data_IF_105160646033
#
_entry.id   IF_105160646033
#
_cell.length_a   1.000
_cell.length_b   1.000
_cell.length_c   1.000
_cell.angle_alpha   90.00
_cell.angle_beta   90.00
_cell.angle_gamma   90.00
#
_symmetry.space_group_name_H-M   'P 1'
#
loop_
_entity.id
_entity.type
_entity.pdbx_description
1 polymer ?
#
# COMPACT_ATOMS: atom_id res chain seq x y z
N UNK A 1 8.34 -25.80 25.79
CA UNK A 1 8.93 -25.08 24.56
C UNK A 1 8.33 -24.01 24.10
N UNK A 2 9.20 -23.21 24.75
CA UNK A 2 8.32 -21.53 24.07
C UNK A 2 9.39 -21.34 22.80
N UNK A 3 8.20 -20.87 21.78
CA UNK A 3 8.45 -20.57 20.71
C UNK A 3 9.02 -18.73 20.52
N UNK A 4 10.16 -18.73 20.65
CA UNK A 4 10.70 -16.87 20.58
C UNK A 4 10.41 -16.77 19.39
N UNK A 5 9.74 -15.91 19.67
CA UNK A 5 9.12 -14.45 18.60
C UNK A 5 10.24 -14.01 18.06
N UNK A 6 10.83 -14.49 16.77
CA UNK A 6 11.93 -13.99 16.24
C UNK A 6 10.97 -12.40 15.47
N UNK A 7 10.60 -11.44 16.54
CA UNK A 7 9.97 -9.78 15.92
C UNK A 7 11.67 -8.72 16.11
N UNK A 8 12.11 -8.82 14.73
CA UNK A 8 13.87 -7.77 15.32
C UNK A 8 13.39 -6.64 16.03
N UNK A 9 13.82 -6.79 16.95
CA UNK A 9 13.93 -5.21 17.77
C UNK A 9 14.49 -4.08 16.31
N UNK A 10 13.80 -3.56 15.89
CA UNK A 10 14.36 -2.53 15.06
C UNK A 10 14.79 -1.19 15.59
N UNK A 11 15.84 -1.44 15.98
CA UNK A 11 16.80 0.59 16.24
C UNK A 11 16.16 0.99 14.64
N UNK A 12 15.72 2.19 14.84
CA UNK A 12 15.03 3.25 14.19
C UNK A 12 16.31 3.60 13.44
N UNK A 13 16.89 2.60 12.48
CA UNK A 13 18.33 3.55 11.97
C UNK A 13 17.79 3.48 10.57
N UNK A 14 17.51 5.37 10.54
CA UNK A 14 17.23 5.58 9.22
C UNK A 14 16.18 5.28 8.44
N UNK A 15 15.94 6.43 8.09
CA UNK A 15 14.56 6.20 6.81
C UNK A 15 14.32 5.51 5.42
N UNK A 16 15.67 5.44 5.14
CA UNK A 16 16.29 4.44 4.16
C UNK A 16 16.24 2.88 4.47
N UNK A 17 16.59 2.28 5.57
CA UNK A 17 16.49 1.37 5.84
C UNK A 17 14.82 0.94 6.11
N UNK A 18 13.87 2.27 6.76
CA UNK A 18 12.36 1.77 6.64
C UNK A 18 11.95 1.40 5.42
N UNK A 19 12.65 2.32 4.30
CA UNK A 19 12.04 2.22 3.15
C UNK A 19 12.37 0.85 1.91
N UNK A 20 13.26 0.07 2.55
CA UNK A 20 13.70 -1.59 1.99
C UNK A 20 12.89 -2.52 2.94
N UNK A 21 12.42 -2.46 4.02
CA UNK A 21 11.70 -3.95 4.49
C UNK A 21 10.81 -4.59 3.86
N UNK A 22 11.35 -5.92 3.66
CA UNK A 22 10.91 -6.76 3.18
C UNK A 22 10.73 -6.90 1.83
N UNK A 23 11.89 -6.78 1.45
CA UNK A 23 11.99 -6.47 -0.04
C UNK A 23 10.99 -8.25 -1.31
N UNK A 24 11.04 -9.24 -0.16
CA UNK A 24 10.21 -10.17 -0.75
C UNK A 24 8.89 -10.11 -1.44
N UNK A 25 8.16 -9.23 -0.52
CA UNK A 25 6.83 -8.55 -0.74
C UNK A 25 6.57 -8.30 -1.80
N UNK A 26 7.95 -7.55 -2.48
CA UNK A 26 7.77 -6.80 -3.60
C UNK A 26 6.70 -6.36 -5.00
N UNK A 27 7.03 -8.17 -5.49
CA UNK A 27 5.86 -8.71 -6.26
C UNK A 27 4.63 -8.71 -6.16
N UNK A 28 4.18 -9.12 -4.64
CA UNK A 28 2.97 -9.69 -4.39
C UNK A 28 2.20 -8.18 -3.97
N UNK A 29 3.11 -7.14 -3.33
CA UNK A 29 2.54 -5.61 -3.23
C UNK A 29 2.02 -5.11 -4.52
N UNK A 30 3.11 -5.10 -5.87
CA UNK A 30 2.63 -4.80 -7.30
C UNK A 30 1.58 -5.06 -7.65
N UNK A 31 1.54 -6.60 -7.69
CA UNK A 31 0.35 -7.51 -8.50
C UNK A 31 -1.06 -7.15 -7.42
N UNK A 32 -1.42 -6.83 -6.28
CA UNK A 32 -2.11 -6.49 -5.91
C UNK A 32 -2.71 -5.13 -5.88
N UNK A 33 -1.83 -3.87 -6.00
CA UNK A 33 -1.76 -2.54 -6.61
C UNK A 33 -2.42 -2.82 -7.82
N UNK A 34 -2.09 -3.58 -8.57
CA UNK A 34 -2.65 -3.27 -10.08
C UNK A 34 -3.58 -4.22 -10.26
N UNK A 35 -4.45 -5.62 -9.56
CA UNK A 35 -5.44 -6.20 -9.46
C UNK A 35 -6.35 -4.83 -8.81
N UNK A 36 -6.39 -4.05 -7.95
CA UNK A 36 -7.21 -3.03 -7.76
C UNK A 36 -7.40 -1.82 -8.32
N UNK A 37 -6.61 -1.31 -9.22
CA UNK A 37 -6.47 -0.21 -9.22
C UNK A 37 -7.52 -0.21 -11.24
N UNK A 38 -6.76 -2.08 -11.69
CA UNK A 38 -7.31 -2.45 -12.92
C UNK A 38 -6.06 -1.78 -14.09
N UNK A 39 -5.37 -1.79 -13.45
CA UNK A 39 -3.72 -0.63 -14.48
C UNK A 39 -2.71 -1.03 -13.82
N UNK A 40 -1.72 -0.54 -14.30
CA UNK A 40 -0.29 -0.54 -13.55
C UNK A 40 -0.07 0.52 -13.30
N UNK A 41 0.14 1.41 -12.56
CA UNK A 41 -0.24 2.69 -11.97
C UNK A 41 1.48 2.97 -12.45
N UNK A 42 1.70 4.44 -12.10
CA UNK A 42 3.07 5.48 -12.71
C UNK A 42 3.86 4.88 -11.40
N UNK A 43 5.39 4.83 -11.49
CA UNK A 43 5.88 4.33 -10.26
C UNK A 43 5.76 5.51 -9.36
N UNK A 44 6.28 6.67 -9.37
CA UNK A 44 5.90 7.67 -8.63
C UNK A 44 4.54 7.98 -7.86
N UNK A 45 3.85 7.35 -8.70
CA UNK A 45 2.14 7.24 -7.73
C UNK A 45 2.37 6.09 -6.70
N UNK A 46 2.44 5.14 -7.10
CA UNK A 46 2.74 3.81 -6.38
C UNK A 46 3.95 3.92 -5.21
N UNK A 47 5.14 4.15 -5.04
CA UNK A 47 6.48 3.92 -4.78
C UNK A 47 5.93 3.87 -3.04
N UNK A 48 5.36 4.59 -2.66
CA UNK A 48 5.29 5.18 -1.58
C UNK A 48 4.60 3.82 -0.69
N UNK A 49 2.91 3.87 -1.33
CA UNK A 49 2.05 2.95 -1.16
C UNK A 49 3.07 1.48 -1.31
N UNK A 50 3.40 1.17 -2.14
CA UNK A 50 4.02 -0.51 -2.27
C UNK A 50 4.87 -0.49 -1.40
N UNK A 51 5.91 0.24 -0.91
CA UNK A 51 6.57 -0.06 0.30
C UNK A 51 6.04 -0.18 1.72
N UNK A 52 4.94 0.74 1.64
CA UNK A 52 3.94 0.15 3.18
C UNK A 52 3.38 -1.20 3.31
N UNK A 53 2.58 -1.14 1.65
CA UNK A 53 1.94 -2.65 1.27
C UNK A 53 2.79 -3.92 1.95
N UNK A 54 3.92 -3.89 1.66
CA UNK A 54 5.08 -4.73 1.57
C UNK A 54 5.00 -5.25 3.18
N UNK A 55 5.17 -4.47 3.98
CA UNK A 55 5.13 -4.34 5.74
C UNK A 55 3.82 -4.84 5.79
N UNK A 56 2.74 -4.68 5.64
CA UNK A 56 1.16 -4.65 5.79
C UNK A 56 1.23 -6.17 5.26
N UNK A 57 1.65 -6.75 4.25
CA UNK A 57 1.38 -7.94 3.49
C UNK A 57 2.33 -8.84 5.00
N UNK A 58 3.80 -8.49 5.41
CA UNK A 58 4.50 -9.06 6.20
C UNK A 58 3.29 -8.88 7.79
N UNK A 59 3.01 -8.31 8.46
CA UNK A 59 2.25 -8.35 9.16
C UNK A 59 1.23 -9.09 9.29
N UNK A 60 0.58 -8.98 8.17
CA UNK A 60 -0.52 -10.25 7.55
C UNK A 60 -0.24 -11.33 8.12
N UNK A 61 0.91 -11.86 7.39
CA UNK A 61 1.63 -13.44 7.23
C UNK A 61 1.62 -13.60 8.72
N UNK A 62 2.53 -13.17 9.80
CA UNK A 62 2.65 -13.29 10.90
C UNK A 62 1.90 -13.19 11.68
N UNK A 63 0.27 -12.95 11.63
CA UNK A 63 -0.73 -13.05 12.29
C UNK A 63 -0.90 -11.53 12.94
N UNK A 64 0.01 -10.46 12.97
CA UNK A 64 -0.05 -9.44 13.82
C UNK A 64 -1.33 -8.30 13.32
N UNK A 65 -2.01 -8.48 11.86
CA UNK A 65 -3.02 -7.68 11.41
C UNK A 65 -3.93 -9.00 11.09
N UNK A 66 -5.28 -8.78 11.41
CA UNK A 66 -6.22 -9.83 10.75
C UNK A 66 -6.89 -9.28 9.27
N UNK A 67 -6.91 -10.21 8.67
CA UNK A 67 -7.44 -9.85 7.66
C UNK A 67 -7.93 -8.67 6.95
N UNK A 68 -9.36 -8.42 8.18
CA UNK A 68 -10.38 -6.88 7.51
C UNK A 68 -9.41 -6.04 8.45
N UNK A 69 -8.32 -6.01 8.35
CA UNK A 69 -7.63 -4.51 8.80
C UNK A 69 -6.82 -4.42 7.69
N UNK A 70 -6.33 -5.51 7.31
CA UNK A 70 -5.32 -5.61 6.51
C UNK A 70 -6.09 -5.41 5.13
N UNK A 71 -7.50 -5.60 4.58
CA UNK A 71 -8.70 -5.28 3.48
C UNK A 71 -8.50 -3.53 3.41
N UNK A 72 -8.83 -3.17 5.12
CA UNK A 72 -9.19 -1.71 4.73
C UNK A 72 -8.38 -0.87 4.67
N UNK A 73 -7.21 -1.19 5.24
CA UNK A 73 -5.66 -0.33 5.35
C UNK A 73 -5.54 -0.54 3.43
N UNK A 74 -5.31 -1.41 3.37
CA UNK A 74 -5.79 -1.53 1.20
C UNK A 74 -6.13 -0.62 0.75
N UNK A 75 -7.66 -1.03 1.04
CA UNK A 75 -8.49 0.19 0.47
C UNK A 75 -7.77 1.67 0.56
N UNK A 76 -7.40 2.08 1.67
CA UNK A 76 -7.52 2.98 1.91
C UNK A 76 -5.57 3.89 1.47
N UNK A 77 -4.70 2.52 1.08
CA UNK A 77 -3.57 2.73 0.25
C UNK A 77 -3.83 3.06 -1.13
N UNK A 78 -5.07 2.52 -1.43
CA UNK A 78 -5.39 2.34 -3.04
C UNK A 78 -6.33 3.66 -3.45
N UNK A 79 -6.59 4.35 -2.72
CA UNK A 79 -7.10 5.33 -2.55
C UNK A 79 -6.28 6.84 -2.91
N UNK A 80 -5.46 6.46 -1.90
CA UNK A 80 -4.21 7.83 -1.57
C UNK A 80 -3.04 7.25 -3.37
N UNK A 81 -3.31 6.12 -4.00
CA UNK A 81 -2.54 5.78 -5.40
C UNK A 81 -3.24 7.11 -6.25
N UNK A 82 -5.17 6.84 -6.10
CA UNK A 82 -5.60 7.53 -7.09
C UNK A 82 -5.28 8.73 -7.35
N UNK A 83 -5.77 9.05 -6.21
CA UNK A 83 -5.54 10.63 -5.58
C UNK A 83 -3.83 11.44 -6.10
N UNK A 84 -3.09 10.69 -5.70
CA UNK A 84 -1.59 11.16 -6.82
C UNK A 84 -2.13 11.05 -7.92
N UNK A 85 -2.22 9.87 -8.66
CA UNK A 85 -2.27 9.66 -10.01
C UNK A 85 -3.18 11.34 -10.41
N UNK A 86 -4.43 11.50 -10.43
CA UNK A 86 -5.07 12.42 -10.32
C UNK A 86 -4.86 14.26 -10.07
N UNK A 87 -4.14 14.44 -9.30
CA UNK A 87 -3.06 15.57 -9.09
C UNK A 87 -1.96 15.57 -9.70
N UNK A 88 -1.11 14.47 -9.64
CA UNK A 88 0.28 14.58 -10.17
C UNK A 88 0.90 13.89 -11.12
N UNK A 89 -0.04 12.74 -11.89
CA UNK A 89 0.30 11.85 -12.82
C UNK A 89 -1.15 12.23 -13.89
N UNK A 90 -1.30 12.76 -15.08
CA UNK A 90 -2.17 13.53 -15.92
C UNK A 90 -2.62 12.25 -16.69
N UNK A 91 -0.96 12.56 -17.40
CA UNK A 91 -1.09 11.06 -18.22
C UNK A 91 -1.61 9.83 -17.92
N UNK A 92 -1.75 9.16 -16.75
CA UNK A 92 -2.98 8.42 -16.09
C UNK A 92 -4.39 8.93 -16.01
N UNK A 93 -4.76 9.87 -15.17
CA UNK A 93 -6.04 10.03 -15.14
C UNK A 93 -6.77 9.50 -15.97
N UNK A 94 -6.33 9.95 -17.58
CA UNK A 94 -7.84 9.16 -18.02
C UNK A 94 -8.23 7.93 -18.13
N UNK A 95 -6.89 6.77 -17.44
CA UNK A 95 -7.37 5.50 -16.76
C UNK A 95 -8.71 5.32 -15.74
N UNK A 96 -8.56 6.54 -15.12
CA UNK A 96 -10.18 6.10 -14.01
C UNK A 96 -11.47 6.28 -14.81
N UNK A 97 -12.96 5.91 -14.36
CA UNK A 97 -14.12 5.89 -14.37
C UNK A 97 -13.89 7.77 -14.33
N UNK A 98 -14.82 8.75 -15.29
CA UNK A 98 -15.49 9.77 -14.85
C UNK A 98 -15.86 10.03 -13.38
N UNK A 99 -16.51 9.03 -13.10
CA UNK A 99 -17.44 9.39 -11.51
C UNK A 99 -16.30 9.15 -10.74
N UNK A 100 -15.34 8.02 -11.04
CA UNK A 100 -14.09 8.42 -9.83
C UNK A 100 -13.09 9.37 -10.15
N UNK A 101 -13.07 10.10 -10.78
CA UNK A 101 -12.23 11.16 -11.01
C UNK A 101 -12.86 12.72 -10.77
N UNK A 102 -14.10 12.49 -10.94
CA UNK A 102 -14.78 14.14 -9.82
C UNK A 102 -15.27 13.39 -8.55
N UNK A 103 -15.21 12.32 -8.32
CA UNK A 103 -15.75 11.80 -6.54
C UNK A 103 -14.72 12.49 -5.86
N UNK A 104 -14.80 13.35 -4.69
CA UNK A 104 -14.12 13.51 -3.74
C UNK A 104 -13.64 12.81 -3.02
N UNK A 105 -12.12 12.38 -2.88
CA UNK A 105 -11.92 11.12 -2.50
C UNK A 105 -12.18 11.14 -0.60
N UNK A 106 -13.17 10.49 -0.09
CA UNK A 106 -13.54 10.54 1.35
C UNK A 106 -12.38 9.77 2.22
N UNK A 107 -11.76 10.35 2.84
CA UNK A 107 -10.68 9.56 3.76
C UNK A 107 -11.31 9.03 4.91
N UNK A 108 -11.68 8.11 4.68
CA UNK A 108 -12.38 7.00 6.04
C UNK A 108 -11.32 6.45 6.86
N UNK A 109 -10.21 7.37 7.20
CA UNK A 109 -9.23 6.73 8.42
C UNK A 109 -9.87 7.02 9.65
N UNK A 110 -10.72 7.43 10.11
CA UNK A 110 -11.54 7.55 11.22
C UNK A 110 -12.93 7.45 11.57
N UNK A 111 -13.30 6.22 10.45
CA UNK A 111 -14.27 4.95 10.75
C UNK A 111 -13.64 3.60 11.28
#
# INVERSE_FOLDING_TARGET
>A
MISKNYAPKYKWNSVKEFCNFYPEYKEQAQTLIKEKLGFKPAYVASKSVEKCLRRELHELKIGKVSQSQFDKRLHNMIIHIKRYILERAPEQAHLFDPKEAEAPFLDTRDK
#
